data_IF_192935948284
#
_entry.id   IF_192935948284
#
_cell.length_a   1.000
_cell.length_b   1.000
_cell.length_c   1.000
_cell.angle_alpha   90.00
_cell.angle_beta   90.00
_cell.angle_gamma   90.00
#
_symmetry.space_group_name_H-M   'P 1'
#
loop_
_entity.id
_entity.type
_entity.pdbx_description
1 polymer ?
#
# COMPACT_ATOMS: atom_id res chain seq x y z
N UNK A 1 27.46 -24.42 -11.26
CA UNK A 1 27.19 -23.20 -10.47
C UNK A 1 25.83 -23.20 -9.77
N UNK A 2 25.70 -23.26 -8.79
CA UNK A 2 24.51 -23.38 -7.34
C UNK A 2 24.25 -21.82 -6.85
N UNK A 3 23.35 -21.18 -7.53
CA UNK A 3 22.87 -20.01 -7.36
C UNK A 3 22.71 -20.23 -5.68
N UNK A 4 23.57 -19.32 -4.86
CA UNK A 4 23.07 -19.02 -3.45
C UNK A 4 22.27 -18.30 -3.17
N UNK A 5 21.48 -19.47 -2.50
CA UNK A 5 20.04 -18.61 -2.12
C UNK A 5 20.35 -17.32 -1.69
N UNK A 6 19.65 -15.79 -2.17
CA UNK A 6 19.21 -14.92 -1.03
C UNK A 6 19.23 -15.15 0.24
N UNK A 7 20.22 -14.78 1.18
CA UNK A 7 20.45 -15.75 2.48
C UNK A 7 19.03 -15.39 3.51
N UNK A 8 18.42 -16.20 3.85
CA UNK A 8 17.17 -16.28 4.53
C UNK A 8 17.26 -15.29 5.30
N UNK A 9 17.84 -14.77 6.27
CA UNK A 9 18.16 -13.48 7.05
C UNK A 9 18.06 -12.25 6.26
N UNK A 10 18.29 -12.23 5.17
CA UNK A 10 17.76 -11.12 4.07
C UNK A 10 16.60 -11.01 3.95
N UNK A 11 15.81 -11.99 3.59
CA UNK A 11 14.50 -11.78 3.65
C UNK A 11 13.53 -11.51 4.60
N UNK A 12 13.96 -12.42 5.58
CA UNK A 12 13.80 -12.35 7.17
C UNK A 12 13.63 -10.43 7.71
N UNK A 13 14.86 -10.32 7.08
CA UNK A 13 15.42 -8.77 7.82
C UNK A 13 14.73 -7.59 7.11
N UNK A 14 14.45 -7.93 5.68
CA UNK A 14 13.28 -7.24 5.13
C UNK A 14 12.05 -6.88 5.17
N UNK A 15 11.08 -8.01 6.18
CA UNK A 15 10.25 -8.66 6.75
C UNK A 15 9.78 -7.95 7.75
N UNK A 16 10.53 -7.81 8.86
CA UNK A 16 10.68 -7.07 10.49
C UNK A 16 10.94 -6.11 9.79
N UNK A 17 11.38 -5.55 9.05
CA UNK A 17 11.70 -4.35 9.27
C UNK A 17 9.93 -3.59 8.06
N UNK A 18 9.24 -4.08 8.00
CA UNK A 18 7.92 -3.18 7.36
C UNK A 18 6.71 -2.91 8.49
N UNK A 19 7.25 -1.77 9.12
CA UNK A 19 6.29 -1.20 10.15
C UNK A 19 4.96 -0.53 9.96
N UNK A 20 5.09 -1.01 8.69
CA UNK A 20 3.66 -0.47 8.35
C UNK A 20 2.30 -1.82 8.21
N UNK A 21 3.19 -2.50 8.17
CA UNK A 21 2.28 -3.70 7.56
C UNK A 21 0.58 -3.94 8.74
N UNK A 22 0.59 -3.59 9.49
CA UNK A 22 -1.34 -3.53 10.26
C UNK A 22 -1.49 -2.10 9.94
N UNK A 23 -0.83 -1.42 9.11
CA UNK A 23 -1.75 -0.14 8.49
C UNK A 23 -2.68 -0.69 7.08
N UNK A 24 -1.55 -1.23 6.45
CA UNK A 24 -1.59 -2.06 5.56
C UNK A 24 -2.81 -3.01 5.44
N UNK A 25 -2.98 -3.70 6.68
CA UNK A 25 -3.95 -4.89 6.88
C UNK A 25 -5.39 -4.25 7.43
N UNK A 26 -5.40 -3.21 8.07
CA UNK A 26 -6.20 -2.71 8.58
C UNK A 26 -7.12 -2.08 7.77
N UNK A 27 -6.21 -1.35 6.66
CA UNK A 27 -6.89 -0.88 5.45
C UNK A 27 -8.16 -1.62 4.12
N UNK A 28 -6.89 -3.09 4.41
CA UNK A 28 -8.15 -4.04 3.32
C UNK A 28 -9.24 -4.66 4.18
N UNK A 29 -8.78 -4.72 5.74
CA UNK A 29 -9.82 -5.16 6.19
C UNK A 29 -11.11 -4.00 6.51
N UNK A 30 -10.87 -2.92 6.00
CA UNK A 30 -12.13 -1.76 6.10
C UNK A 30 -12.45 -1.57 4.65
N UNK A 31 -11.77 -1.99 3.57
CA UNK A 31 -12.24 -1.78 2.25
C UNK A 31 -13.03 -3.13 1.97
N UNK A 32 -13.24 -4.42 3.04
CA UNK A 32 -14.25 -5.61 2.39
C UNK A 32 -15.60 -4.95 3.02
N UNK A 33 -16.22 -4.60 4.10
CA UNK A 33 -17.73 -3.81 4.02
C UNK A 33 -17.53 -2.62 3.81
N UNK A 34 -17.25 -1.78 3.36
CA UNK A 34 -16.96 -0.78 1.75
C UNK A 34 -17.76 -1.62 0.80
N UNK A 35 -17.10 -2.78 0.02
CA UNK A 35 -17.13 -3.30 -1.34
C UNK A 35 -18.12 -3.94 -0.74
N UNK A 36 -18.91 -4.36 0.24
CA UNK A 36 -19.75 -5.29 0.89
C UNK A 36 -20.98 -5.25 0.35
N UNK A 37 -20.95 -3.22 1.26
CA UNK A 37 -22.46 -2.50 1.23
C UNK A 37 -22.79 -1.69 0.12
N UNK A 38 -21.42 -1.16 -0.83
CA UNK A 38 -21.76 -0.99 -2.21
C UNK A 38 -21.93 -2.03 -3.22
N UNK A 39 -21.83 -3.63 -2.96
CA UNK A 39 -22.24 -4.46 -3.95
C UNK A 39 -23.76 -4.49 -3.98
N UNK A 40 -24.17 -4.34 -2.42
CA UNK A 40 -25.74 -4.67 -2.28
C UNK A 40 -26.72 -3.38 -2.62
N UNK A 41 -25.92 -2.01 -3.10
CA UNK A 41 -26.65 -1.08 -3.23
C UNK A 41 -26.59 -1.47 -4.75
N UNK A 42 -25.18 -1.40 -5.27
CA UNK A 42 -25.55 -1.52 -6.99
C UNK A 42 -26.45 -2.21 -7.34
N UNK A 43 -26.48 -3.72 -6.93
CA UNK A 43 -26.94 -5.21 -6.97
C UNK A 43 -28.60 -4.85 -6.88
N UNK A 44 -28.98 -3.67 -5.90
CA UNK A 44 -30.35 -3.62 -5.53
C UNK A 44 -31.07 -2.83 -6.55
N UNK A 45 -30.09 -1.59 -6.95
CA UNK A 45 -30.75 -0.80 -7.80
C UNK A 45 -30.89 -0.99 -9.37
N UNK A 46 -29.62 -2.20 -9.87
CA UNK A 46 -29.92 -3.07 -10.96
C UNK A 46 -30.69 -3.81 -11.02
N UNK A 47 -31.07 -4.55 -10.05
CA UNK A 47 -32.27 -5.46 -9.76
C UNK A 47 -33.38 -4.63 -10.06
N UNK A 48 -33.78 -3.33 -9.50
CA UNK A 48 -35.09 -2.50 -9.23
C UNK A 48 -35.69 -2.20 -10.71
N UNK A 49 -34.07 -1.45 -11.19
CA UNK A 49 -34.14 -0.87 -12.70
C UNK A 49 -34.68 -1.81 -13.80
N UNK A 50 -34.22 -2.94 -13.56
CA UNK A 50 -34.25 -4.22 -14.56
C UNK A 50 -35.65 -4.28 -14.63
N UNK A 51 -36.68 -4.57 -13.18
CA UNK A 51 -38.20 -4.71 -13.49
C UNK A 51 -38.60 -3.82 -13.94
N UNK A 52 -38.66 -2.60 -13.65
CA UNK A 52 -39.40 -1.65 -13.82
C UNK A 52 -39.15 -1.11 -15.11
N UNK A 53 -38.04 -0.71 -15.84
CA UNK A 53 -37.34 -0.13 -16.78
C UNK A 53 -37.44 -1.00 -17.89
N UNK A 54 -37.36 -2.03 -17.67
CA UNK A 54 -37.05 -3.24 -18.74
C UNK A 54 -35.44 -3.10 -20.00
N UNK A 55 -34.40 -2.60 -19.38
CA UNK A 55 -33.08 -2.76 -20.32
C UNK A 55 -31.91 -2.38 -18.75
N UNK A 56 -31.53 -3.20 -19.93
CA UNK A 56 -29.98 -4.04 -18.87
C UNK A 56 -29.18 -2.38 -19.05
N UNK A 57 -29.36 -1.72 -17.42
CA UNK A 57 -28.56 -0.43 -16.97
C UNK A 57 -27.01 -1.03 -16.56
N UNK A 58 -26.25 -0.94 -17.96
CA UNK A 58 -24.82 -0.82 -17.80
C UNK A 58 -23.94 0.10 -16.46
N UNK A 59 -25.16 1.55 -16.18
CA UNK A 59 -24.61 2.20 -15.36
C UNK A 59 -24.35 1.82 -14.22
N UNK A 60 -25.10 0.80 -13.69
CA UNK A 60 -25.11 0.32 -12.17
C UNK A 60 -23.90 -0.97 -11.94
N UNK A 61 -24.13 -1.58 -13.37
CA UNK A 61 -24.01 -3.06 -13.59
C UNK A 61 -22.32 -2.65 -13.76
N UNK A 62 -22.12 -2.10 -14.21
CA UNK A 62 -19.95 -1.60 -14.35
C UNK A 62 -18.93 -0.99 -13.06
N UNK A 63 -19.71 -0.46 -12.05
CA UNK A 63 -19.50 -0.18 -10.57
C UNK A 63 -19.24 -1.80 -10.09
N UNK A 64 -19.99 -2.85 -10.79
CA UNK A 64 -19.81 -4.36 -9.96
C UNK A 64 -18.53 -4.51 -10.08
N UNK A 65 -17.62 -4.57 -10.72
CA UNK A 65 -16.94 -5.40 -11.50
C UNK A 65 -15.24 -4.86 -10.41
N UNK A 66 -15.05 -3.50 -10.09
CA UNK A 66 -14.24 -3.23 -9.09
C UNK A 66 -14.83 -3.89 -7.55
N UNK A 67 -15.82 -3.19 -7.27
CA UNK A 67 -16.56 -4.10 -6.18
C UNK A 67 -16.06 -5.62 -5.97
N UNK A 68 -16.38 -6.26 -6.77
CA UNK A 68 -16.61 -7.73 -6.73
C UNK A 68 -14.93 -7.96 -6.87
N UNK A 69 -13.71 -7.80 -7.27
CA UNK A 69 -12.35 -7.63 -7.29
C UNK A 69 -11.84 -7.56 -5.97
N UNK A 70 -12.33 -6.22 -5.43
CA UNK A 70 -11.64 -6.00 -3.78
C UNK A 70 -12.43 -6.89 -3.27
N UNK A 71 -13.77 -7.14 -2.87
CA UNK A 71 -14.10 -8.10 -1.99
C UNK A 71 -13.46 -9.57 -2.20
N UNK A 72 -13.24 -10.34 -3.29
CA UNK A 72 -12.81 -11.29 -3.22
C UNK A 72 -10.88 -10.88 -2.94
N UNK A 73 -10.56 -9.96 -3.58
CA UNK A 73 -8.77 -9.82 -3.37
C UNK A 73 -8.62 -10.16 -1.79
N UNK A 74 -9.36 -8.63 -1.31
CA UNK A 74 -8.66 -8.39 0.03
C UNK A 74 -9.08 -9.57 1.13
N UNK A 75 -10.23 -10.39 1.53
CA UNK A 75 -10.11 -11.15 2.17
C UNK A 75 -9.29 -12.09 1.97
N UNK A 76 -8.76 -12.86 0.82
CA UNK A 76 -7.94 -13.78 0.09
C UNK A 76 -6.36 -13.17 0.18
N UNK A 77 -5.75 -11.86 0.27
CA UNK A 77 -4.65 -11.50 0.87
C UNK A 77 -4.34 -11.20 2.41
N UNK A 78 -5.78 -11.32 3.04
CA UNK A 78 -5.87 -11.09 4.30
C UNK A 78 -5.27 -12.71 4.85
N UNK A 79 -5.97 -13.70 3.90
CA UNK A 79 -6.32 -15.06 4.52
C UNK A 79 -4.56 -15.41 4.34
N UNK A 80 -4.32 -15.11 2.83
CA UNK A 80 -2.49 -15.46 2.60
C UNK A 80 -1.57 -15.19 3.65
N UNK A 81 -2.04 -13.89 4.31
CA UNK A 81 -1.00 -13.07 5.49
C UNK A 81 -1.03 -13.38 6.33
N UNK A 82 -2.29 -14.08 7.27
CA UNK A 82 -2.50 -14.61 7.98
C UNK A 82 -1.95 -16.02 8.08
N UNK A 83 -2.37 -16.83 7.49
CA UNK A 83 -2.41 -18.43 7.23
C UNK A 83 -1.26 -18.65 6.88
N UNK A 84 -0.43 -17.83 5.89
CA UNK A 84 0.35 -19.05 5.22
C UNK A 84 2.27 -18.50 6.48
N UNK A 85 2.11 -18.23 7.69
CA UNK A 85 2.85 -18.32 8.65
C UNK A 85 3.95 -19.13 7.61
N UNK A 86 5.31 -18.26 7.28
CA UNK A 86 6.65 -19.11 6.80
C UNK A 86 6.75 -19.59 5.57
N UNK A 87 6.95 -18.72 4.67
CA UNK A 87 7.92 -19.03 4.34
C UNK A 87 8.01 -18.60 2.57
N UNK A 88 6.47 -18.05 1.63
CA UNK A 88 6.41 -17.84 0.46
C UNK A 88 6.20 -17.01 0.47
N UNK A 89 7.07 -15.25 0.12
CA UNK A 89 5.98 -13.72 0.17
C UNK A 89 5.62 -13.74 -0.96
N UNK A 90 4.51 -13.40 -1.14
CA UNK A 90 3.55 -12.78 -1.97
C UNK A 90 4.83 -11.90 -2.82
N UNK A 91 5.07 -12.23 -4.34
CA UNK A 91 5.68 -11.10 -5.09
C UNK A 91 5.21 -9.45 -5.18
N UNK A 92 5.65 -8.68 -4.28
CA UNK A 92 5.55 -7.04 -3.76
C UNK A 92 4.43 -6.59 -5.13
N UNK A 93 4.94 -6.77 -6.31
CA UNK A 93 4.73 -6.36 -7.53
C UNK A 93 3.03 -6.85 -8.01
N UNK A 94 2.58 -8.13 -7.34
CA UNK A 94 1.24 -8.62 -7.51
C UNK A 94 0.12 -7.63 -6.76
N UNK A 95 0.78 -7.25 -5.48
CA UNK A 95 -0.32 -5.88 -5.23
C UNK A 95 -0.44 -5.07 -6.09
N UNK A 96 0.58 -4.58 -6.29
CA UNK A 96 0.40 -3.03 -7.01
C UNK A 96 0.13 -3.36 -8.55
N UNK A 97 -0.16 -4.30 -9.52
CA UNK A 97 -0.69 -5.03 -10.63
C UNK A 97 -2.43 -4.48 -9.71
N UNK A 98 -2.50 -5.48 -8.67
CA UNK A 98 -4.33 -5.56 -8.47
C UNK A 98 -4.85 -4.39 -8.00
N UNK A 99 -3.92 -3.65 -6.82
CA UNK A 99 -4.76 -2.32 -6.53
C UNK A 99 -4.62 -1.64 -7.46
N UNK A 100 -3.74 -1.32 -8.74
CA UNK A 100 -3.82 -0.55 -9.09
C UNK A 100 -5.11 -1.20 -10.56
N UNK A 101 -5.29 -2.09 -10.99
CA UNK A 101 -6.91 -2.73 -11.83
C UNK A 101 -7.97 -2.45 -10.80
N UNK A 102 -8.02 -2.13 -9.48
CA UNK A 102 -9.40 -1.51 -8.93
C UNK A 102 -9.19 -0.69 -8.92
N UNK A 103 -8.46 0.45 -8.77
CA UNK A 103 -8.29 1.73 -9.28
C UNK A 103 -8.97 2.09 -10.23
N UNK A 104 -7.98 1.65 -11.07
CA UNK A 104 -8.32 1.87 -12.87
C UNK A 104 -9.76 1.35 -13.41
N UNK A 105 -10.47 0.36 -12.63
CA UNK A 105 -11.75 0.21 -13.07
C UNK A 105 -12.54 1.14 -11.85
N UNK A 106 -12.51 1.33 -10.88
CA UNK A 106 -13.20 2.40 -10.04
C UNK A 106 -13.82 3.70 -10.45
N UNK A 107 -12.43 4.68 -11.27
CA UNK A 107 -12.52 5.52 -12.03
C UNK A 107 -13.63 5.10 -12.96
N UNK A 108 -13.11 4.76 -14.14
CA UNK A 108 -14.18 4.88 -15.08
C UNK A 108 -16.26 4.54 -14.70
N UNK A 109 -16.20 3.34 -13.61
CA UNK A 109 -17.03 3.00 -12.79
C UNK A 109 -18.38 4.17 -12.20
N UNK A 110 -17.16 5.14 -11.57
CA UNK A 110 -17.83 6.28 -10.94
C UNK A 110 -18.26 7.22 -12.17
N UNK A 111 -17.35 7.80 -13.17
CA UNK A 111 -18.09 8.53 -14.24
C UNK A 111 -18.66 8.21 -14.71
N UNK A 112 -18.87 6.98 -15.48
CA UNK A 112 -20.18 6.61 -16.17
C UNK A 112 -21.59 6.78 -14.75
N UNK A 113 -21.33 6.47 -13.44
CA UNK A 113 -22.50 5.67 -12.60
C UNK A 113 -22.92 7.02 -12.25
N UNK A 114 -22.17 8.21 -11.86
CA UNK A 114 -22.42 9.67 -11.67
C UNK A 114 -23.19 10.14 -12.75
N UNK A 115 -22.23 9.96 -14.11
CA UNK A 115 -23.03 10.93 -15.65
C UNK A 115 -24.08 10.39 -16.01
N UNK A 116 -24.71 9.36 -15.72
CA UNK A 116 -25.94 8.84 -16.29
C UNK A 116 -26.74 7.92 -14.80
N UNK A 117 -26.82 9.02 -13.90
CA UNK A 117 -27.09 8.21 -12.89
C UNK A 117 -29.04 8.79 -12.43
N UNK A 118 -29.52 8.11 -11.83
CA UNK A 118 -30.80 9.06 -11.83
C UNK A 118 -31.25 10.46 -11.14
N UNK A 119 -30.71 10.85 -10.21
CA UNK A 119 -30.46 11.63 -9.16
C UNK A 119 -30.18 13.32 -10.53
N UNK A 120 -29.68 13.10 -11.79
CA UNK A 120 -29.77 14.00 -12.77
C UNK A 120 -31.18 15.31 -12.90
N UNK A 121 -32.09 13.49 -12.97
CA UNK A 121 -33.41 13.87 -13.02
C UNK A 121 -34.69 14.58 -11.80
N UNK A 122 -33.89 14.64 -10.92
CA UNK A 122 -34.79 15.23 -9.49
C UNK A 122 -34.97 16.77 -9.77
N UNK A 123 -36.20 17.18 -9.61
CA UNK A 123 -36.40 18.32 -9.99
C UNK A 123 -37.60 18.79 -8.74
N UNK A 124 -37.33 19.82 -8.33
CA UNK A 124 -38.53 20.62 -6.83
C UNK A 124 -39.59 20.22 -7.23
N UNK A 125 -40.15 19.71 -5.75
CA UNK A 125 -41.87 19.98 -6.23
C UNK A 125 -42.40 21.23 -6.39
N UNK A 126 -43.15 21.23 -7.46
CA UNK A 126 -43.93 22.59 -7.89
C UNK A 126 -45.58 22.48 -7.27
N UNK A 127 -45.56 23.23 -6.39
CA UNK A 127 -46.89 23.21 -5.51
C UNK A 127 -48.15 24.03 -6.32
N UNK A 128 -49.14 23.64 -6.67
CA UNK A 128 -50.21 24.64 -7.57
C UNK A 128 -50.75 25.36 -6.13
N UNK A 129 -51.25 27.22 -6.57
CA UNK A 129 -52.26 27.54 -5.59
C UNK A 129 -52.67 26.70 -4.51
N UNK A 130 -53.27 25.77 -4.46
CA UNK A 130 -54.61 24.67 -4.29
C UNK A 130 -53.39 23.97 -2.74
N UNK A 131 -52.37 24.13 -3.07
CA UNK A 131 -51.88 22.98 -2.13
C UNK A 131 -51.00 21.62 -2.66
N UNK A 132 -51.72 21.28 -4.11
CA UNK A 132 -51.91 19.98 -4.73
C UNK A 132 -50.42 20.02 -5.99
N UNK A 133 -49.60 19.01 -5.70
CA UNK A 133 -49.06 18.89 -6.85
C UNK A 133 -49.24 17.95 -7.83
N UNK A 134 -49.57 18.80 -8.62
CA UNK A 134 -49.37 18.41 -10.11
C UNK A 134 -48.54 17.52 -10.70
N UNK A 135 -49.00 16.23 -11.16
CA UNK A 135 -47.90 15.63 -11.95
C UNK A 135 -48.21 16.01 -13.18
N UNK A 136 -48.04 17.26 -14.38
CA UNK A 136 -47.74 17.62 -15.14
C UNK A 136 -46.56 17.63 -15.90
N UNK A 137 -46.07 17.82 -17.17
CA UNK A 137 -45.19 17.77 -17.80
C UNK A 137 -43.79 18.45 -17.29
N UNK A 138 -43.91 19.20 -16.37
CA UNK A 138 -43.13 20.55 -15.76
C UNK A 138 -42.56 19.90 -14.27
N UNK A 139 -43.62 18.46 -13.66
CA UNK A 139 -43.36 18.42 -12.47
C UNK A 139 -43.46 16.51 -12.25
N UNK A 140 -43.23 15.69 -13.63
CA UNK A 140 -43.15 14.74 -13.71
C UNK A 140 -42.22 14.35 -12.88
N UNK A 141 -40.70 14.86 -13.12
CA UNK A 141 -39.81 14.04 -12.39
C UNK A 141 -39.50 14.76 -10.62
N UNK A 142 -40.53 15.04 -10.09
CA UNK A 142 -41.10 15.11 -8.84
C UNK A 142 -40.92 14.46 -7.99
N UNK A 143 -40.66 14.21 -6.51
CA UNK A 143 -40.78 13.51 -5.99
C UNK A 143 -41.94 12.93 -5.73
N UNK A 144 -43.02 13.50 -5.54
CA UNK A 144 -44.32 12.80 -5.15
C UNK A 144 -44.68 12.43 -6.46
N UNK A 145 -44.11 12.60 -8.03
CA UNK A 145 -44.63 12.34 -8.86
C UNK A 145 -43.85 10.30 -8.99
N UNK A 146 -42.71 10.56 -9.02
CA UNK A 146 -41.89 9.40 -9.30
C UNK A 146 -41.14 9.30 -7.82
N UNK A 147 -41.83 8.96 -7.10
CA UNK A 147 -41.08 8.35 -5.52
C UNK A 147 -39.89 7.20 -6.23
N UNK A 148 -40.34 6.20 -7.04
CA UNK A 148 -38.98 5.54 -7.23
C UNK A 148 -38.10 5.72 -7.58
N UNK A 149 -37.80 6.59 -8.27
CA UNK A 149 -36.42 7.53 -9.15
C UNK A 149 -35.54 7.96 -8.08
N UNK A 150 -36.66 8.52 -6.97
CA UNK A 150 -35.83 9.41 -5.93
C UNK A 150 -35.04 8.42 -5.11
N UNK A 151 -35.78 7.17 -4.97
CA UNK A 151 -35.47 6.36 -4.38
C UNK A 151 -34.03 4.88 -4.47
N UNK A 152 -34.11 5.12 -5.80
CA UNK A 152 -33.07 4.62 -7.32
C UNK A 152 -32.19 5.36 -6.60
N UNK A 153 -32.59 6.87 -7.15
CA UNK A 153 -31.13 7.50 -6.87
C UNK A 153 -30.40 7.97 -5.54
N UNK A 154 -30.90 8.35 -4.92
CA UNK A 154 -30.52 7.66 -3.12
C UNK A 154 -29.49 6.75 -2.78
N UNK A 155 -30.25 5.58 -3.26
CA UNK A 155 -29.53 4.05 -3.13
C UNK A 155 -28.04 4.12 -4.04
N UNK A 156 -28.57 4.93 -5.40
CA UNK A 156 -26.72 5.35 -6.06
C UNK A 156 -25.75 6.12 -6.19
N UNK A 157 -26.28 7.14 -5.09
CA UNK A 157 -25.78 8.18 -4.45
C UNK A 157 -24.81 7.26 -3.68
N UNK A 158 -25.36 6.65 -2.35
CA UNK A 158 -25.04 5.96 -1.19
C UNK A 158 -24.11 4.84 -1.63
N UNK A 159 -24.25 4.33 -2.88
CA UNK A 159 -23.45 3.30 -3.29
C UNK A 159 -22.18 3.73 -4.14
N UNK A 160 -22.53 4.77 -4.75
CA UNK A 160 -20.97 5.80 -5.22
C UNK A 160 -20.14 6.06 -4.01
N UNK A 161 -20.66 6.23 -2.60
CA UNK A 161 -19.64 7.17 -1.70
C UNK A 161 -19.28 5.73 -1.51
N UNK A 162 -19.44 4.76 -0.99
CA UNK A 162 -18.81 3.43 -0.52
C UNK A 162 -17.57 2.87 -1.85
N UNK A 163 -18.09 3.14 -3.03
CA UNK A 163 -17.27 3.16 -3.92
C UNK A 163 -16.09 4.23 -3.74
N UNK A 164 -16.22 5.21 -3.73
CA UNK A 164 -15.01 6.39 -3.83
C UNK A 164 -14.30 6.12 -2.28
N UNK A 165 -15.01 5.29 -0.98
CA UNK A 165 -13.99 5.18 -0.11
C UNK A 165 -12.93 4.06 -0.41
N UNK A 166 -13.64 3.00 -1.31
CA UNK A 166 -12.94 2.00 -2.03
C UNK A 166 -11.60 2.32 -3.15
N UNK A 167 -12.10 3.38 -3.83
CA UNK A 167 -10.96 3.79 -4.88
C UNK A 167 -9.94 4.61 -3.59
N UNK A 168 -9.93 5.52 -3.21
CA UNK A 168 -8.78 6.13 -2.19
C UNK A 168 -8.21 4.83 -1.09
N UNK A 169 -8.87 4.12 -0.83
CA UNK A 169 -8.35 3.04 -0.06
C UNK A 169 -7.48 2.30 -0.40
N UNK A 170 -8.29 1.53 -1.89
CA UNK A 170 -6.94 0.51 -3.28
C UNK A 170 -5.77 1.93 -3.88
N UNK A 171 -5.97 3.22 -3.89
CA UNK A 171 -5.02 4.40 -4.29
C UNK A 171 -4.06 4.17 -3.20
N UNK A 172 -4.52 4.48 -1.79
CA UNK A 172 -3.47 4.56 -0.58
C UNK A 172 -2.93 2.87 -0.77
N UNK A 173 -3.27 2.01 -0.59
CA UNK A 173 -2.54 0.70 -1.05
C UNK A 173 -1.70 0.10 -1.81
N UNK A 174 -1.83 1.11 -3.32
CA UNK A 174 -1.22 1.36 -4.37
C UNK A 174 0.18 1.84 -4.03
N UNK A 175 -0.39 3.02 -3.69
CA UNK A 175 1.18 3.82 -2.99
C UNK A 175 2.53 2.72 -1.88
N UNK A 176 1.56 2.39 -1.36
CA UNK A 176 2.53 1.32 -0.55
C UNK A 176 3.02 0.69 -1.22
N UNK A 177 2.57 -0.40 -2.19
CA UNK A 177 3.10 -1.36 -2.68
C UNK A 177 4.33 -0.96 -3.71
N UNK A 178 3.89 0.58 -4.22
CA UNK A 178 4.40 1.18 -5.08
C UNK A 178 6.34 1.59 -4.31
N UNK A 179 5.97 1.99 -3.21
CA UNK A 179 6.78 2.07 -1.91
C UNK A 179 7.84 0.54 -1.50
N UNK A 180 7.06 -0.04 -1.30
CA UNK A 180 7.83 -1.92 -0.80
C UNK A 180 8.43 -2.13 -2.31
N UNK A 181 7.87 -2.11 -3.62
CA UNK A 181 8.55 -2.59 -4.08
C UNK A 181 9.72 -1.54 -4.92
N UNK A 182 9.64 -0.66 -4.83
CA UNK A 182 11.02 0.77 -4.78
C UNK A 182 12.13 -0.23 -4.27
N UNK A 183 11.75 0.05 -2.38
CA UNK A 183 12.48 -0.65 -1.57
C UNK A 183 13.43 -2.24 -1.70
N UNK A 184 12.30 -2.96 -2.16
CA UNK A 184 12.67 -4.67 -3.14
C UNK A 184 13.84 -4.77 -3.93
N UNK A 185 13.36 -3.68 -5.06
CA UNK A 185 14.13 -3.27 -6.25
C UNK A 185 15.55 -2.69 -5.21
N UNK A 186 15.90 -2.08 -4.67
CA UNK A 186 16.89 -1.20 -4.05
C UNK A 186 17.75 -2.23 -3.21
N UNK A 187 17.15 -3.34 -2.54
CA UNK A 187 18.22 -4.41 -1.74
C UNK A 187 18.03 -5.42 -2.41
N UNK A 188 17.72 -5.94 -3.37
CA UNK A 188 18.04 -6.50 -4.73
C UNK A 188 19.36 -6.25 -5.21
N UNK A 189 19.42 -4.91 -5.59
CA UNK A 189 20.48 -4.09 -6.25
C UNK A 189 21.65 -4.26 -5.13
N UNK A 190 21.78 -4.05 -3.89
CA UNK A 190 23.03 -3.93 -2.94
C UNK A 190 22.86 -5.74 -3.00
N UNK A 191 22.39 -6.17 -2.77
CA UNK A 191 22.84 -7.89 -2.53
C UNK A 191 23.50 -8.45 -3.86
N UNK A 192 22.95 -7.71 -5.37
CA UNK A 192 23.46 -8.43 -6.47
C UNK A 192 24.94 -7.58 -6.36
N UNK A 193 25.27 -6.03 -5.87
CA UNK A 193 26.53 -5.56 -5.82
C UNK A 193 27.30 -6.03 -5.16
N UNK A 194 26.88 -6.21 -4.00
CA UNK A 194 28.12 -7.43 -3.34
C UNK A 194 28.49 -8.67 -3.13
N UNK A 195 27.52 -9.51 -4.20
CA UNK A 195 27.94 -10.23 -4.65
C UNK A 195 28.75 -10.32 -5.55
N UNK A 196 28.64 -9.40 -6.33
CA UNK A 196 29.87 -9.00 -7.10
C UNK A 196 31.39 -8.54 -6.65
N UNK A 197 30.51 -7.95 -5.26
CA UNK A 197 32.26 -7.22 -5.17
C UNK A 197 32.99 -8.55 -4.04
N UNK A 198 32.49 -9.49 -3.88
CA UNK A 198 32.95 -10.73 -3.00
C UNK A 198 33.29 -11.84 -4.39
N UNK A 199 32.74 -11.71 -5.58
CA UNK A 199 33.14 -12.67 -6.59
C UNK A 199 34.34 -11.69 -7.14
N UNK A 200 34.85 -10.26 -7.03
CA UNK A 200 36.16 -9.89 -7.58
C UNK A 200 36.93 -9.72 -6.54
N UNK A 201 36.94 -9.82 -5.36
CA UNK A 201 37.82 -10.64 -4.29
C UNK A 201 38.26 -12.26 -3.90
N UNK A 202 37.44 -13.01 -4.68
CA UNK A 202 37.87 -14.70 -4.87
C UNK A 202 38.42 -14.41 -6.44
N UNK A 203 37.82 -13.90 -7.21
CA UNK A 203 38.42 -14.24 -8.35
C UNK A 203 39.85 -13.24 -8.62
N UNK A 204 40.47 -12.72 -7.65
CA UNK A 204 41.74 -11.96 -7.57
C UNK A 204 42.64 -12.97 -7.20
N UNK A 205 43.68 -12.81 -8.46
CA UNK A 205 44.18 -14.39 -8.40
C UNK A 205 45.36 -13.69 -7.25
N UNK A 206 45.66 -15.40 -6.47
CA UNK A 206 46.41 -15.10 -5.08
C UNK A 206 48.19 -14.34 -5.29
N UNK A 207 48.71 -14.67 -6.81
CA UNK A 207 49.60 -14.00 -7.16
C UNK A 207 49.85 -12.29 -6.87
N UNK A 208 48.56 -11.93 -7.14
CA UNK A 208 48.59 -10.37 -6.84
C UNK A 208 48.87 -9.82 -5.48
N UNK A 209 48.31 -10.92 -4.70
CA UNK A 209 48.22 -11.05 -2.60
C UNK A 209 50.02 -11.43 -2.70
N UNK A 210 50.74 -11.98 -3.61
CA UNK A 210 52.04 -12.78 -3.14
C UNK A 210 52.92 -11.10 -2.97
N UNK A 211 52.81 -10.15 -4.66
CA UNK A 211 53.22 -9.03 -4.99
C UNK A 211 52.93 -7.57 -4.12
N UNK A 212 51.77 -7.75 -3.16
CA UNK A 212 51.32 -6.78 -2.27
C UNK A 212 52.08 -6.76 -0.64
N UNK A 213 52.83 -8.20 -0.74
CA UNK A 213 53.28 -8.16 0.67
C UNK A 213 54.51 -7.17 0.59
N UNK A 214 53.94 -5.86 1.83
CA UNK A 214 55.22 -5.08 2.28
C UNK A 214 56.23 -5.35 2.41
N UNK A 215 57.83 -5.50 2.08
CA UNK A 215 58.80 -5.72 1.89
C UNK A 215 58.85 -6.12 3.59
N UNK A 216 59.89 -7.48 3.78
CA UNK A 216 59.98 -7.98 4.98
C UNK A 216 60.35 -7.01 5.34
N UNK A 217 60.53 -6.31 6.78
CA UNK A 217 61.01 -5.43 7.73
C UNK A 217 62.04 -5.74 8.34
N UNK A 218 63.56 -5.08 7.17
CA UNK A 218 64.56 -5.11 7.45
C UNK A 218 64.98 -4.57 8.75
N UNK A 219 65.50 -5.02 10.07
CA UNK A 219 65.50 -4.26 10.96
C UNK A 219 66.54 -3.32 10.91
N UNK A 220 66.62 -2.05 10.70
CA UNK A 220 68.00 -1.06 10.48
C UNK A 220 68.73 -1.44 11.79
N UNK A 221 69.84 -2.14 11.85
CA UNK A 221 70.87 -1.89 12.70
C UNK A 221 71.60 -0.31 12.39
N UNK A 222 70.70 0.43 13.22
CA UNK A 222 71.35 1.99 13.06
C UNK A 222 70.77 2.58 14.21
N UNK A 223 71.80 2.38 15.46
CA UNK A 223 71.32 3.03 16.39
C UNK A 223 71.59 4.12 16.29
N UNK A 224 71.17 5.33 16.46
CA UNK A 224 71.47 7.10 17.59
C UNK A 224 70.06 7.45 17.59
N UNK A 225 70.11 8.01 18.93
CA UNK A 225 69.98 9.59 19.34
C UNK A 225 68.05 9.55 19.34
N UNK A 226 67.96 9.54 20.66
CA UNK A 226 66.26 10.35 21.00
C UNK A 226 66.78 11.92 21.01
N UNK A 227 65.76 12.21 20.51
CA UNK A 227 65.02 13.30 20.70
C UNK A 227 63.50 13.88 21.15
N UNK A 228 63.53 14.18 22.37
CA UNK A 228 61.98 13.78 22.97
C UNK A 228 60.81 15.26 22.00
N UNK A 229 60.36 14.58 21.49
CA UNK A 229 59.13 15.53 20.71
C UNK A 229 58.15 15.60 21.64
N UNK A 230 58.00 16.91 21.36
CA UNK A 230 57.44 17.94 22.55
C UNK A 230 55.83 17.17 22.35
N UNK A 231 55.22 17.31 23.09
CA UNK A 231 53.86 17.29 23.07
C UNK A 231 53.08 18.15 22.43
N UNK A 232 52.13 17.25 21.57
CA UNK A 232 51.55 17.61 20.54
C UNK A 232 50.06 17.73 21.07
N UNK A 233 49.16 19.00 21.57
CA UNK A 233 48.20 19.84 22.01
C UNK A 233 46.89 18.99 20.71
N UNK A 234 45.98 17.73 22.24
CA UNK A 234 45.36 17.25 21.70
C UNK A 234 43.68 18.42 21.25
N UNK A 235 44.06 19.22 20.41
CA UNK A 235 42.67 19.96 19.76
C UNK A 235 41.95 19.42 18.50
N UNK A 236 41.02 19.80 18.64
CA UNK A 236 39.51 19.30 18.06
C UNK A 236 39.13 18.30 16.76
N UNK A 237 38.66 17.09 17.86
CA UNK A 237 38.32 16.03 17.05
C UNK A 237 36.49 16.24 16.94
N UNK A 238 36.20 16.92 15.83
CA UNK A 238 34.54 17.31 15.86
C UNK A 238 33.91 16.33 15.78
N UNK A 239 34.11 14.77 15.65
CA UNK A 239 32.95 13.97 15.85
C UNK A 239 32.51 13.46 17.06
N UNK A 240 32.67 13.76 18.19
CA UNK A 240 32.14 13.45 19.50
C UNK A 240 31.12 13.70 19.80
N UNK A 241 30.63 14.85 19.32
CA UNK A 241 28.94 15.24 19.60
C UNK A 241 27.79 15.42 19.02
N UNK A 242 28.27 13.78 17.77
CA UNK A 242 26.81 13.27 17.23
C UNK A 242 26.36 12.64 18.13
N UNK A 243 26.86 11.66 19.49
CA UNK A 243 26.67 10.62 20.14
C UNK A 243 25.54 10.92 21.36
N UNK A 244 25.49 11.88 21.79
CA UNK A 244 24.82 12.59 22.93
C UNK A 244 23.82 12.73 23.24
N UNK A 245 22.74 12.43 22.20
CA UNK A 245 21.90 12.94 21.73
C UNK A 245 20.58 12.26 21.55
N UNK A 246 20.98 10.92 21.77
CA UNK A 246 20.20 9.78 21.25
C UNK A 246 19.71 9.20 22.97
N UNK A 247 20.03 9.58 23.71
CA UNK A 247 19.41 9.02 25.44
C UNK A 247 18.12 9.91 26.04
N UNK A 248 16.47 9.44 25.44
CA UNK A 248 15.63 9.73 26.24
C UNK A 248 14.65 9.45 25.14
N UNK A 249 14.61 8.57 24.77
CA UNK A 249 13.23 7.92 24.29
C UNK A 249 12.15 7.25 24.80
N UNK A 250 11.64 7.57 25.76
CA UNK A 250 10.61 7.01 27.03
C UNK A 250 9.68 5.79 26.39
N UNK A 251 9.46 5.79 25.43
CA UNK A 251 8.30 4.69 24.56
C UNK A 251 9.00 3.03 24.93
N UNK A 252 10.07 2.63 25.35
CA UNK A 252 10.45 1.39 25.03
C UNK A 252 10.24 0.85 26.59
N UNK A 253 9.94 1.36 27.10
CA UNK A 253 9.65 -0.17 28.62
C UNK A 253 8.50 -0.46 28.74
N UNK A 254 7.39 0.15 27.91
CA UNK A 254 6.01 -0.22 28.24
C UNK A 254 5.35 -1.51 27.58
N UNK A 255 6.63 -2.37 26.89
CA UNK A 255 6.41 -3.45 26.33
C UNK A 255 7.43 -4.81 26.79
N UNK A 256 7.76 -4.78 27.87
CA UNK A 256 8.66 -5.40 29.03
C UNK A 256 7.32 -6.36 30.03
N UNK A 257 6.45 -5.59 30.30
CA UNK A 257 5.45 -6.13 31.10
C UNK A 257 4.06 -6.99 30.70
N UNK A 258 4.19 -6.97 28.96
CA UNK A 258 3.00 -7.94 28.59
C UNK A 258 3.48 -9.45 28.62
N UNK A 259 5.16 -9.69 28.11
CA UNK A 259 4.90 -10.88 28.46
C UNK A 259 4.82 -12.25 29.89
N UNK A 260 4.53 -11.25 31.19
CA UNK A 260 4.36 -11.91 32.66
C UNK A 260 3.04 -12.43 32.47
N UNK A 261 1.81 -12.41 31.62
CA UNK A 261 0.91 -12.87 31.60
C UNK A 261 -0.03 -13.67 30.52
N UNK A 262 0.70 -13.94 30.06
CA UNK A 262 0.27 -14.84 28.36
C UNK A 262 0.89 -16.43 28.54
#
# INVERSE_FOLDING_TARGET
MARIPLSVETRRQLYDYDRRWPIKLGLRALAIPFAFIAMILFAATTSVTKLNYGGNDWTDGLPLAPVLLALLYDPLVIFLTLFQRRGRPIHPGWNVGVDLLVWGLAIPSIVFSVGDGWFWYWQPVLVDFDGIVPCDDYNFWSQDCQPLIYTLGRTEIAANVFLAFILIIHFTLFVYACIATHKWRKARKLTAAERRNIELQYNRSPEEHLESQPPAYTPSTGASARTPVSAVSEEDNPFKDAEATAESNPFHDEHREAVKYA
#
